data_IF_791014327066
#
_entry.id   IF_791014327066
#
_cell.length_a   1.000
_cell.length_b   1.000
_cell.length_c   1.000
_cell.angle_alpha   90.00
_cell.angle_beta   90.00
_cell.angle_gamma   90.00
#
_symmetry.space_group_name_H-M   'P 1'
#
loop_
_entity.id
_entity.type
_entity.pdbx_description
1 polymer ?
#
# COMPACT_ATOMS: atom_id res chain seq x y z
N UNK A 1 -7.68 -13.92 11.73
CA UNK A 1 -6.26 -13.97 11.11
C UNK A 1 -5.66 -12.61 10.79
N UNK A 2 -4.58 -12.47 10.99
CA UNK A 2 -3.66 -11.56 10.97
C UNK A 2 -2.59 -12.02 9.30
N UNK A 3 -3.60 -12.06 7.96
CA UNK A 3 -3.22 -12.63 6.84
C UNK A 3 -2.39 -11.57 6.39
N UNK A 4 -2.39 -10.27 7.02
CA UNK A 4 -1.73 -9.40 5.87
C UNK A 4 -0.17 -9.03 6.24
N UNK A 5 0.78 -9.56 5.28
CA UNK A 5 2.27 -9.21 5.76
C UNK A 5 2.78 -7.78 5.46
N UNK A 6 1.43 -6.90 4.34
CA UNK A 6 1.16 -5.57 4.28
C UNK A 6 0.62 -4.62 5.46
N UNK A 7 1.01 -4.45 6.78
CA UNK A 7 0.04 -3.64 7.68
C UNK A 7 0.32 -2.28 7.64
N UNK A 8 -0.82 -1.69 7.93
CA UNK A 8 -1.24 0.00 8.18
C UNK A 8 0.48 0.32 9.38
N UNK A 9 0.90 -0.44 9.68
CA UNK A 9 2.11 -0.08 10.46
C UNK A 9 3.44 0.05 9.61
N UNK A 10 3.25 -1.66 8.57
CA UNK A 10 4.11 -1.42 7.67
C UNK A 10 4.34 -0.02 6.39
N UNK A 11 3.23 0.60 6.04
CA UNK A 11 2.67 1.16 4.62
C UNK A 11 3.50 2.59 5.69
N UNK A 12 2.53 2.87 7.06
CA UNK A 12 3.26 4.40 7.43
C UNK A 12 4.53 4.40 7.30
N UNK A 13 5.60 3.23 7.78
CA UNK A 13 6.94 2.99 7.73
C UNK A 13 7.51 3.20 6.00
N UNK A 14 7.10 2.57 5.27
CA UNK A 14 7.23 2.90 3.83
C UNK A 14 6.94 4.19 3.45
N UNK A 15 6.11 4.96 3.87
CA UNK A 15 5.74 6.54 3.35
C UNK A 15 6.95 7.47 4.10
N UNK A 16 6.98 7.12 5.49
CA UNK A 16 8.40 7.87 6.18
C UNK A 16 9.78 7.84 5.46
N UNK A 17 9.67 6.31 4.96
CA UNK A 17 10.73 6.30 4.18
C UNK A 17 10.79 6.94 3.31
N UNK A 18 10.35 7.01 2.02
CA UNK A 18 9.96 7.42 0.73
C UNK A 18 10.05 8.95 1.22
N UNK A 19 9.23 9.47 2.32
CA UNK A 19 9.57 11.08 2.16
C UNK A 19 10.73 11.19 2.37
N UNK A 20 11.70 10.79 3.39
CA UNK A 20 13.26 10.91 3.69
C UNK A 20 14.03 10.67 2.36
N UNK A 21 13.96 9.85 1.52
CA UNK A 21 14.34 9.48 -0.12
C UNK A 21 13.73 11.28 -0.89
N UNK A 22 13.12 11.21 -0.98
CA UNK A 22 12.65 12.36 -1.81
C UNK A 22 13.37 13.78 -1.29
N UNK A 23 12.98 13.85 0.08
CA UNK A 23 13.78 15.27 1.06
C UNK A 23 15.36 15.18 1.07
N UNK A 24 16.28 14.31 0.58
CA UNK A 24 17.28 13.53 0.78
C UNK A 24 18.27 14.62 0.05
N UNK A 25 17.26 15.05 -1.68
CA UNK A 25 17.74 15.89 -2.76
C UNK A 25 17.74 17.74 -2.52
N UNK A 26 18.48 18.18 -3.06
CA UNK A 26 18.38 19.54 -2.82
C UNK A 26 16.88 19.99 -4.17
N UNK A 27 16.32 20.53 -3.27
CA UNK A 27 15.42 20.88 -4.40
C UNK A 27 14.00 19.93 -4.33
N UNK A 28 13.80 19.16 -3.61
CA UNK A 28 12.65 18.33 -4.34
C UNK A 28 11.73 18.25 -5.16
N UNK A 29 11.31 17.33 -6.41
CA UNK A 29 10.21 17.63 -7.60
C UNK A 29 8.99 17.69 -6.22
N UNK A 30 8.14 18.93 -6.32
CA UNK A 30 6.87 19.24 -5.41
C UNK A 30 6.00 18.31 -5.82
N UNK A 31 5.86 17.66 -7.74
CA UNK A 31 4.53 16.64 -7.25
C UNK A 31 4.90 15.43 -6.25
N UNK A 32 6.22 14.82 -6.55
CA UNK A 32 6.52 13.79 -5.23
C UNK A 32 5.94 13.95 -4.35
N UNK A 33 5.70 14.87 -3.51
CA UNK A 33 5.63 15.47 -2.01
C UNK A 33 4.01 15.48 -1.85
N UNK A 34 3.73 15.79 -3.35
CA UNK A 34 2.19 16.16 -3.52
C UNK A 34 1.21 14.67 -3.87
N UNK A 35 2.52 13.52 -4.59
CA UNK A 35 2.04 11.94 -4.26
C UNK A 35 1.82 11.59 -2.86
N UNK A 36 3.30 11.94 -1.95
CA UNK A 36 2.99 11.13 -0.69
C UNK A 36 2.04 11.91 -0.04
N UNK A 37 1.24 12.95 0.03
CA UNK A 37 0.53 13.39 0.76
C UNK A 37 -1.13 13.12 0.14
N UNK A 38 -1.18 12.17 -0.59
CA UNK A 38 -2.09 11.75 -1.04
C UNK A 38 -2.34 9.97 -0.97
N UNK A 39 -1.19 9.53 -0.93
CA UNK A 39 -0.84 8.23 -0.31
C UNK A 39 -1.27 8.30 1.43
N UNK A 40 -0.87 9.46 2.25
CA UNK A 40 -0.78 9.42 3.96
C UNK A 40 -1.93 9.72 3.76
N UNK A 41 -3.15 10.24 3.01
CA UNK A 41 -4.30 10.00 3.23
C UNK A 41 -5.65 9.04 2.91
N UNK A 42 -4.79 8.32 1.91
CA UNK A 42 -5.39 6.92 1.62
C UNK A 42 -4.78 6.01 2.69
N UNK A 43 -3.59 6.14 3.44
CA UNK A 43 -3.18 5.23 4.68
C UNK A 43 -4.54 5.34 5.52
N UNK A 44 -4.97 6.61 5.61
CA UNK A 44 -5.69 7.04 6.95
C UNK A 44 -7.22 6.14 6.63
N UNK A 45 -7.40 6.40 5.36
CA UNK A 45 -8.79 5.74 4.45
C UNK A 45 -8.87 4.22 4.60
N UNK A 46 -7.51 3.85 4.87
CA UNK A 46 -7.22 2.43 4.84
C UNK A 46 -7.27 2.04 6.13
N UNK A 47 -6.94 2.32 7.11
CA UNK A 47 -7.30 2.28 8.48
C UNK A 47 -8.34 2.48 9.05
N UNK A 48 -9.08 3.40 8.47
CA UNK A 48 -10.66 3.46 8.51
C UNK A 48 -11.09 2.20 8.25
N UNK A 49 -11.07 1.47 7.03
CA UNK A 49 -12.01 0.49 6.20
C UNK A 49 -11.39 -1.00 6.99
N UNK A 50 -10.28 -0.61 7.57
CA UNK A 50 -9.46 -2.16 8.52
C UNK A 50 -10.65 -1.78 9.55
N UNK A 51 -10.49 -0.78 10.44
CA UNK A 51 -11.85 -0.78 11.81
C UNK A 51 -13.31 -1.00 11.21
N UNK A 52 -13.61 -0.66 10.03
CA UNK A 52 -15.28 -0.61 10.18
C UNK A 52 -15.40 -2.01 9.66
N UNK A 53 -14.26 -2.84 8.57
CA UNK A 53 -14.52 -4.30 8.57
C UNK A 53 -14.41 -5.09 10.01
N UNK A 54 -13.38 -5.05 10.80
CA UNK A 54 -12.85 -5.46 12.05
C UNK A 54 -14.41 -5.08 13.00
N UNK A 55 -15.29 -4.36 12.62
CA UNK A 55 -16.36 -4.16 14.07
C UNK A 55 -17.63 -5.00 13.38
N UNK A 56 -17.65 -5.19 12.17
CA UNK A 56 -18.87 -5.46 10.60
C UNK A 56 -19.50 -4.61 10.72
N UNK A 57 -19.29 -3.17 10.31
CA UNK A 57 -19.87 -1.87 10.24
C UNK A 57 -20.49 -2.22 8.37
N UNK A 58 -19.69 -3.07 7.84
CA UNK A 58 -19.63 -3.10 6.70
C UNK A 58 -20.47 -4.43 6.46
N UNK A 59 -21.67 -4.66 5.51
CA UNK A 59 -22.07 -6.08 4.91
C UNK A 59 -21.21 -6.84 4.02
N UNK A 60 -19.81 -6.85 4.37
CA UNK A 60 -19.13 -8.33 3.06
C UNK A 60 -18.59 -8.93 3.85
N UNK A 61 -18.47 -9.96 2.81
CA UNK A 61 -18.08 -11.60 3.62
C UNK A 61 -16.67 -11.59 4.27
N UNK A 62 -15.99 -12.25 4.92
CA UNK A 62 -14.80 -12.35 5.55
C UNK A 62 -13.83 -12.50 4.16
N UNK A 63 -14.03 -12.94 3.24
CA UNK A 63 -13.39 -13.57 1.96
C UNK A 63 -12.68 -12.51 1.09
N UNK A 64 -14.21 -11.94 0.94
CA UNK A 64 -13.99 -10.62 0.29
C UNK A 64 -12.81 -9.38 0.99
N UNK A 65 -13.66 -9.56 2.40
CA UNK A 65 -12.90 -8.48 2.89
C UNK A 65 -11.26 -8.48 3.21
N UNK A 66 -10.77 -10.26 3.53
CA UNK A 66 -9.69 -10.04 3.55
C UNK A 66 -8.92 -9.87 2.05
N UNK A 67 -9.43 -10.10 1.23
CA UNK A 67 -8.75 -10.03 -0.23
C UNK A 67 -9.07 -8.54 -0.72
N UNK A 68 -10.04 -7.52 -0.20
CA UNK A 68 -10.13 -6.08 -0.42
C UNK A 68 -8.78 -5.53 0.25
N UNK A 69 -8.93 -5.95 1.55
CA UNK A 69 -7.42 -5.58 2.44
C UNK A 69 -6.81 -5.67 2.36
N UNK A 70 -5.89 -6.85 1.61
CA UNK A 70 -4.55 -7.39 1.13
C UNK A 70 -4.25 -6.14 -0.46
N UNK A 71 -5.40 -6.53 -1.23
CA UNK A 71 -5.24 -5.58 -2.64
C UNK A 71 -5.05 -4.23 -2.07
N UNK A 72 -5.40 -3.39 -1.62
CA UNK A 72 -5.52 -2.33 -1.26
C UNK A 72 -3.86 -2.04 -0.06
N UNK A 73 -3.71 -2.70 0.07
CA UNK A 73 -2.53 -2.38 1.27
C UNK A 73 -1.64 -2.77 0.17
N UNK A 74 -1.28 -3.93 -0.48
CA UNK A 74 -0.11 -4.08 -1.42
C UNK A 74 -0.18 -2.75 -2.29
N UNK A 75 -1.19 -2.73 -3.28
CA UNK A 75 -1.03 -1.40 -4.06
C UNK A 75 -0.56 -0.12 -3.52
N UNK A 76 -0.53 -0.09 -1.98
CA UNK A 76 -0.46 1.07 -1.35
C UNK A 76 1.09 1.12 -1.19
N UNK A 77 1.21 0.06 -0.56
CA UNK A 77 2.75 -0.50 -0.45
C UNK A 77 4.01 -0.05 -1.71
N UNK A 78 3.44 -0.71 -2.96
CA UNK A 78 4.17 -0.27 -4.41
C UNK A 78 4.13 1.07 -4.49
N UNK A 79 3.22 1.39 -4.53
CA UNK A 79 2.75 3.22 -4.83
C UNK A 79 3.70 3.83 -3.97
N UNK A 80 4.06 3.98 -2.66
CA UNK A 80 5.12 4.82 -1.99
C UNK A 80 6.02 4.49 -2.03
N UNK A 81 6.41 2.93 -2.24
CA UNK A 81 8.24 2.81 -2.59
C UNK A 81 8.52 3.21 -4.11
N UNK A 82 7.51 3.15 -5.26
CA UNK A 82 8.18 3.79 -6.29
C UNK A 82 7.76 5.66 -6.39
N UNK A 83 7.64 6.05 -5.59
CA UNK A 83 8.05 7.62 -5.59
C UNK A 83 9.15 7.32 -4.46
N UNK A 84 9.11 6.59 -3.66
CA UNK A 84 10.69 6.57 -2.98
C UNK A 84 11.61 6.29 -3.82
N UNK A 85 11.61 5.96 -5.13
CA UNK A 85 12.71 5.34 -5.99
C UNK A 85 13.40 6.52 -6.38
N UNK A 86 11.64 7.28 -7.85
CA UNK A 86 11.59 8.49 -8.23
C UNK A 86 12.46 9.57 -7.67
N UNK A 87 12.17 9.81 -5.85
CA UNK A 87 13.07 10.59 -5.08
C UNK A 87 14.44 10.24 -5.39
N UNK A 88 14.58 9.57 -5.58
CA UNK A 88 15.98 9.22 -5.13
C UNK A 88 16.41 8.09 -5.60
N UNK A 89 17.25 7.80 -7.12
CA UNK A 89 16.80 6.83 -7.98
C UNK A 89 18.27 5.72 -7.99
N UNK A 90 19.50 6.53 -7.43
CA UNK A 90 20.64 5.76 -7.22
C UNK A 90 20.48 5.28 -5.94
N UNK A 91 19.65 5.41 -5.00
CA UNK A 91 19.81 5.17 -3.16
C UNK A 91 19.32 3.46 -3.39
N UNK A 92 20.36 2.81 -2.80
CA UNK A 92 20.89 1.81 -2.95
C UNK A 92 19.16 1.15 -2.04
N UNK A 93 18.57 1.84 -0.87
CA UNK A 93 17.80 1.66 0.57
C UNK A 93 16.64 1.62 -0.86
N UNK A 94 16.28 2.75 -1.69
CA UNK A 94 15.15 3.20 -2.48
C UNK A 94 14.07 2.16 -3.60
N UNK A 95 15.95 1.47 -4.24
CA UNK A 95 15.85 0.17 -5.17
C UNK A 95 15.30 -0.48 -4.51
N UNK A 96 16.09 -1.10 -3.45
CA UNK A 96 15.94 -2.75 -2.45
C UNK A 96 14.45 -2.30 -1.98
N UNK A 97 13.68 -1.56 -1.86
CA UNK A 97 12.56 -1.86 -1.12
C UNK A 97 11.35 -1.33 -2.63
N UNK A 98 11.42 -0.73 -3.51
CA UNK A 98 10.77 -1.09 -4.89
C UNK A 98 10.68 -2.35 -5.35
N UNK A 99 11.79 -3.29 -5.33
CA UNK A 99 11.87 -4.50 -5.71
C UNK A 99 11.59 -5.47 -4.63
N UNK A 100 11.57 -5.46 -3.64
CA UNK A 100 10.89 -6.08 -2.84
C UNK A 100 9.29 -6.32 -1.95
N UNK A 101 9.02 -4.56 -2.93
CA UNK A 101 7.22 -4.41 -2.44
C UNK A 101 6.38 -4.99 -3.84
N UNK A 102 7.56 -5.10 -5.05
CA UNK A 102 6.88 -5.61 -6.25
C UNK A 102 6.24 -7.19 -5.94
N UNK A 103 6.66 -7.79 -5.14
CA UNK A 103 6.53 -9.19 -5.12
C UNK A 103 5.18 -9.50 -4.08
N UNK A 104 4.83 -8.16 -3.61
CA UNK A 104 3.42 -8.46 -2.64
C UNK A 104 2.41 -9.06 -3.60
N UNK A 105 2.44 -8.35 -4.38
CA UNK A 105 1.03 -8.17 -5.53
C UNK A 105 1.05 -9.84 -5.71
N UNK A 106 1.73 -10.54 -5.72
CA UNK A 106 2.24 -12.00 -6.41
C UNK A 106 1.63 -13.02 -5.16
N UNK A 107 2.47 -13.12 -4.38
CA UNK A 107 2.48 -14.29 -3.35
C UNK A 107 1.42 -13.91 -2.60
N UNK A 108 0.64 -15.23 -2.26
CA UNK A 108 -0.22 -15.46 -1.52
C UNK A 108 -1.87 -15.10 -2.42
N UNK A 109 -1.54 -15.09 -3.59
CA UNK A 109 -2.83 -15.07 -4.74
C UNK A 109 -2.27 -13.58 -5.57
N UNK A 110 -2.44 -13.70 -6.45
CA UNK A 110 -2.55 -12.34 -7.12
C UNK A 110 -3.20 -11.18 -7.03
N UNK A 111 -3.32 -10.07 -7.13
CA UNK A 111 -4.14 -9.04 -7.38
C UNK A 111 -5.51 -9.37 -8.37
N UNK A 112 -5.40 -10.35 -9.77
CA UNK A 112 -6.24 -10.43 -10.16
C UNK A 112 -7.33 -11.27 -8.96
N UNK A 113 -6.27 -12.17 -8.64
CA UNK A 113 -7.11 -13.47 -8.15
C UNK A 113 -8.00 -12.73 -7.05
N UNK A 114 -7.95 -11.98 -6.12
CA UNK A 114 -8.24 -10.66 -5.21
C UNK A 114 -9.50 -10.07 -5.78
N UNK A 115 -9.20 -9.64 -7.05
CA UNK A 115 -10.17 -8.97 -7.79
C UNK A 115 -11.42 -9.90 -8.47
N UNK A 116 -10.84 -11.31 -8.88
CA UNK A 116 -12.08 -11.61 -8.75
C UNK A 116 -12.85 -12.53 -7.55
N UNK A 117 -12.09 -12.63 -6.64
CA UNK A 117 -12.54 -12.91 -5.06
C UNK A 117 -13.78 -12.00 -5.01
N UNK A 118 -13.81 -10.48 -5.30
CA UNK A 118 -14.11 -9.76 -5.06
C UNK A 118 -15.61 -9.41 -5.95
N UNK A 119 -15.22 -9.60 -7.14
CA UNK A 119 -16.67 -9.70 -7.99
C UNK A 119 -17.02 -11.00 -7.77
N UNK A 120 -16.91 -12.01 -7.51
CA UNK A 120 -17.65 -13.21 -6.60
C UNK A 120 -18.85 -12.89 -5.60
N UNK A 121 -18.58 -11.32 -4.78
CA UNK A 121 -19.32 -11.39 -3.92
C UNK A 121 -20.28 -10.35 -4.45
N UNK A 122 -20.37 -9.46 -5.51
CA UNK A 122 -21.53 -9.02 -5.81
C UNK A 122 -22.26 -9.62 -6.99
N UNK A 123 -21.90 -10.79 -7.23
CA UNK A 123 -22.92 -11.23 -8.33
C UNK A 123 -23.16 -12.80 -7.90
#
# INVERSE_FOLDING_TARGET
ARSNNTTTGLIRRSLRAALRSVRSVPDPDPALLLRLSDYSMRIDAFEMLENRIGSSDIPINAGAASSMLKLIATELHQAITEVGLDGDPDGDFALAKYFATRAASIYSGTSEIHRNILYRSLV
#
